data_IF_367931861683
#
_entry.id   IF_367931861683
#
_cell.length_a   1.000
_cell.length_b   1.000
_cell.length_c   1.000
_cell.angle_alpha   90.00
_cell.angle_beta   90.00
_cell.angle_gamma   90.00
#
_symmetry.space_group_name_H-M   'P 1'
#
loop_
_entity.id
_entity.type
_entity.pdbx_description
1 polymer ?
#
# COMPACT_ATOMS: atom_id res chain seq x y z
N UNK A 1 5.93 -6.49 11.86
CA UNK A 1 6.74 -5.40 11.35
C UNK A 1 5.98 -3.62 11.08
N UNK A 2 7.62 -2.77 11.21
CA UNK A 2 7.21 -1.72 11.69
C UNK A 2 7.07 -1.16 10.18
N UNK A 3 5.38 -0.14 10.35
CA UNK A 3 5.01 0.83 9.24
C UNK A 3 5.72 2.52 9.75
N UNK A 4 6.00 3.08 8.58
CA UNK A 4 6.55 4.26 8.65
C UNK A 4 5.52 5.18 8.74
N UNK A 5 4.15 5.30 9.14
CA UNK A 5 3.17 5.76 8.77
C UNK A 5 1.87 5.29 9.87
N UNK A 6 0.79 6.54 10.43
CA UNK A 6 0.16 5.73 11.47
C UNK A 6 -1.06 5.96 10.31
N UNK A 7 -2.51 5.16 11.13
CA UNK A 7 -3.46 4.74 10.56
C UNK A 7 -4.05 6.25 9.70
N UNK A 8 -3.70 7.07 10.19
CA UNK A 8 -4.48 8.50 9.78
C UNK A 8 -3.85 9.14 8.47
N UNK A 9 -2.43 8.55 8.45
CA UNK A 9 -2.04 9.04 7.07
C UNK A 9 -2.58 8.10 5.71
N UNK A 10 -3.11 7.67 5.63
CA UNK A 10 -3.75 6.20 4.82
C UNK A 10 -4.60 7.04 3.76
N UNK A 11 -5.51 8.48 4.31
CA UNK A 11 -6.11 9.42 3.50
C UNK A 11 -5.50 9.79 2.25
N UNK A 12 -3.93 10.10 2.63
CA UNK A 12 -3.04 10.92 1.56
C UNK A 12 -3.01 9.34 0.27
N UNK A 13 -3.13 8.11 0.44
CA UNK A 13 -2.62 7.46 -0.14
C UNK A 13 -3.39 7.23 -1.55
N UNK A 14 -2.46 6.60 -2.41
CA UNK A 14 -2.86 6.67 -3.78
C UNK A 14 -3.85 5.42 -4.01
N UNK A 15 -4.85 5.42 -5.04
CA UNK A 15 -5.69 3.91 -5.32
C UNK A 15 -5.55 3.29 -6.35
N UNK A 16 -5.43 1.91 -7.07
CA UNK A 16 -5.05 1.94 -8.31
C UNK A 16 -6.14 0.68 -8.26
N UNK A 17 -6.77 0.24 -9.40
CA UNK A 17 -7.72 -0.90 -9.80
C UNK A 17 -7.05 -1.48 -10.82
N UNK A 18 -7.57 -3.06 -10.96
CA UNK A 18 -6.56 -3.86 -11.88
C UNK A 18 -8.04 -5.32 -11.89
N UNK A 19 -7.67 -5.79 -13.04
CA UNK A 19 -8.51 -6.74 -13.71
C UNK A 19 -7.83 -7.95 -13.11
N UNK A 20 -6.72 -7.98 -13.33
CA UNK A 20 -5.48 -9.23 -13.90
C UNK A 20 -4.69 -9.78 -12.62
N UNK A 21 -5.36 -9.50 -11.36
CA UNK A 21 -4.74 -10.23 -10.34
C UNK A 21 -5.71 -11.10 -9.57
N UNK A 22 -5.03 -12.43 -9.97
CA UNK A 22 -5.89 -13.25 -9.55
C UNK A 22 -5.05 -14.81 -8.61
N UNK A 23 -3.63 -14.08 -8.71
CA UNK A 23 -2.67 -15.42 -8.28
C UNK A 23 -2.23 -14.42 -6.74
N UNK A 24 -3.67 -15.01 -5.53
CA UNK A 24 -3.54 -14.14 -4.33
C UNK A 24 -2.85 -14.98 -3.11
N UNK A 25 -2.25 -16.45 -3.48
CA UNK A 25 -1.65 -17.20 -2.44
C UNK A 25 -0.03 -16.54 -1.88
N UNK A 26 0.42 -15.27 -2.77
CA UNK A 26 1.23 -15.14 -2.12
C UNK A 26 1.14 -13.85 -0.95
N UNK A 27 -0.07 -13.13 -0.68
CA UNK A 27 -1.00 -12.35 -0.41
C UNK A 27 -0.87 -12.25 1.22
N UNK A 28 -0.29 -11.67 2.01
CA UNK A 28 -0.96 -12.09 3.81
C UNK A 28 -1.75 -11.31 3.99
N UNK A 29 -2.44 -10.97 4.88
CA UNK A 29 -3.44 -10.80 5.42
C UNK A 29 -3.20 -9.73 6.63
N UNK A 30 -3.60 -8.69 7.06
CA UNK A 30 -3.10 -7.37 7.52
C UNK A 30 -2.54 -7.69 8.86
N UNK A 31 -3.48 -8.66 9.54
CA UNK A 31 -3.50 -9.25 10.64
C UNK A 31 -2.28 -10.02 11.03
N UNK A 32 -1.70 -10.62 9.74
CA UNK A 32 -0.35 -11.14 9.98
C UNK A 32 0.88 -10.32 9.85
N UNK A 33 0.77 -8.98 9.53
CA UNK A 33 2.09 -8.27 9.85
C UNK A 33 1.80 -7.28 10.72
N UNK A 34 0.80 -6.68 11.35
CA UNK A 34 0.35 -5.81 11.99
C UNK A 34 -0.20 -6.22 13.64
N UNK A 35 0.31 -6.41 14.43
CA UNK A 35 -0.25 -6.80 15.86
C UNK A 35 -1.80 -5.86 16.29
N UNK A 36 -1.70 -4.32 16.16
CA UNK A 36 -2.68 -3.49 15.81
C UNK A 36 -3.57 -2.90 14.78
N UNK A 37 -3.94 -3.71 14.05
CA UNK A 37 -4.07 -4.04 12.63
C UNK A 37 -5.47 -2.55 12.02
N UNK A 38 -6.81 -3.02 13.25
CA UNK A 38 -8.06 -2.80 13.23
C UNK A 38 -7.93 -1.01 12.91
N UNK A 39 -6.96 -0.53 13.19
CA UNK A 39 -6.75 0.74 12.97
C UNK A 39 -6.68 1.76 11.39
N UNK A 40 -5.68 0.39 11.23
CA UNK A 40 -5.46 0.13 9.67
C UNK A 40 -6.26 -0.31 8.85
N UNK A 41 -7.03 -0.93 9.14
CA UNK A 41 -7.98 -1.64 8.21
C UNK A 41 -8.89 -0.93 8.15
N UNK A 42 -9.91 -0.03 9.03
CA UNK A 42 -10.55 0.54 8.89
C UNK A 42 -10.24 2.27 7.95
N UNK A 43 -8.96 2.23 8.30
CA UNK A 43 -8.76 3.59 7.21
C UNK A 43 -8.63 3.01 5.56
N UNK A 44 -8.05 1.54 5.61
CA UNK A 44 -7.49 1.41 4.31
C UNK A 44 -9.10 0.77 3.37
N UNK A 45 -10.37 0.17 4.80
CA UNK A 45 -11.32 -0.03 3.85
C UNK A 45 -12.26 1.18 3.69
N UNK A 46 -11.96 2.11 4.24
CA UNK A 46 -12.92 3.62 3.65
C UNK A 46 -11.91 3.93 2.19
N UNK A 47 -10.40 3.96 2.49
CA UNK A 47 -10.33 4.29 1.21
C UNK A 47 -10.52 3.77 -0.16
N UNK A 48 -10.54 1.95 -0.10
CA UNK A 48 -10.96 1.06 -1.27
C UNK A 48 -12.48 2.01 -1.43
N UNK A 49 -13.60 1.55 -0.54
CA UNK A 49 -14.91 1.88 -0.53
C UNK A 49 -14.76 3.40 -1.53
N UNK A 50 -14.11 4.31 -1.13
CA UNK A 50 -13.99 5.82 -1.89
C UNK A 50 -13.84 5.51 -3.26
N UNK A 51 -13.01 4.34 -3.75
CA UNK A 51 -12.62 3.82 -5.13
C UNK A 51 -13.59 3.16 -5.64
N UNK A 52 -14.77 2.71 -4.87
CA UNK A 52 -15.65 1.62 -5.76
C UNK A 52 -15.54 0.45 -5.22
N UNK A 53 -14.79 -0.26 -4.13
CA UNK A 53 -15.20 -1.49 -3.76
C UNK A 53 -16.26 -1.47 -3.14
N UNK A 54 -16.94 -2.41 -2.80
CA UNK A 54 -18.60 -2.93 -2.61
C UNK A 54 -18.27 -3.05 -0.56
N UNK A 55 -17.03 -2.91 -0.36
CA UNK A 55 -17.17 -3.81 1.01
C UNK A 55 -16.65 -5.63 1.67
N UNK A 56 -16.92 -6.11 0.27
CA UNK A 56 -16.24 -7.75 0.28
C UNK A 56 -15.34 -7.76 0.07
N UNK A 57 -14.52 -8.83 1.02
CA UNK A 57 -13.11 -9.36 0.60
C UNK A 57 -12.23 -9.22 1.45
N UNK A 58 -10.62 -9.43 1.41
CA UNK A 58 -10.06 -9.09 2.68
C UNK A 58 -8.75 -8.37 2.07
N UNK A 59 -8.61 -7.75 3.40
CA UNK A 59 -7.52 -6.34 2.87
C UNK A 59 -6.61 -7.56 3.23
N UNK A 60 -5.35 -7.67 2.59
CA UNK A 60 -4.40 -8.03 2.22
C UNK A 60 -2.94 -7.30 2.05
N UNK A 61 -1.74 -7.88 1.57
CA UNK A 61 -1.23 -6.79 1.45
C UNK A 61 0.00 -7.45 0.41
N UNK A 62 0.69 -6.92 -0.50
CA UNK A 62 2.19 -7.23 -1.76
C UNK A 62 2.76 -6.20 -0.87
N UNK A 63 4.43 -7.39 -0.67
CA UNK A 63 5.57 -6.43 -0.76
C UNK A 63 6.14 -6.82 -1.47
N UNK A 64 6.91 -5.41 -1.78
CA UNK A 64 7.74 -4.97 -3.12
C UNK A 64 9.31 -5.09 -2.47
N UNK A 65 9.60 -6.07 -2.73
CA UNK A 65 11.08 -5.88 -2.29
C UNK A 65 12.32 -4.68 -3.06
N UNK A 66 13.05 -4.37 -1.85
CA UNK A 66 13.66 -2.94 -2.37
C UNK A 66 14.37 -3.07 -3.43
N UNK A 67 14.61 -3.97 -3.88
CA UNK A 67 15.40 -4.02 -5.21
C UNK A 67 14.62 -3.86 -6.59
N UNK A 68 13.05 -4.07 -6.45
CA UNK A 68 11.87 -3.92 -7.56
C UNK A 68 11.44 -2.26 -7.14
N UNK A 69 11.00 -1.76 -6.13
CA UNK A 69 10.77 -0.38 -5.46
C UNK A 69 11.03 0.61 -6.66
N UNK A 70 12.21 0.90 -7.08
CA UNK A 70 13.06 1.90 -7.82
C UNK A 70 11.96 1.73 -9.33
N UNK A 71 11.50 0.65 -9.46
CA UNK A 71 10.60 0.61 -11.00
C UNK A 71 9.29 0.51 -10.84
N UNK A 72 8.99 0.82 -9.57
CA UNK A 72 7.26 0.78 -9.71
C UNK A 72 6.84 2.20 -9.14
N UNK A 73 8.08 3.05 -8.45
CA UNK A 73 7.46 4.08 -7.58
C UNK A 73 7.59 5.29 -8.55
N UNK A 74 6.64 6.30 -9.16
CA UNK A 74 6.96 7.13 -9.80
C UNK A 74 7.92 8.09 -9.76
N UNK A 75 9.03 8.59 -10.52
CA UNK A 75 10.38 8.80 -9.63
C UNK A 75 11.65 8.02 -9.61
N UNK A 76 10.81 6.93 -9.06
CA UNK A 76 12.01 6.19 -8.24
C UNK A 76 12.19 5.98 -7.19
N UNK A 77 13.85 6.15 -7.11
CA UNK A 77 14.53 6.14 -5.39
C UNK A 77 13.96 7.77 -5.29
N UNK A 78 13.87 8.89 -6.25
CA UNK A 78 13.47 10.12 -5.60
C UNK A 78 12.65 10.09 -5.04
N UNK A 79 11.38 9.52 -5.34
CA UNK A 79 9.68 9.95 -5.20
C UNK A 79 10.03 8.84 -3.64
N UNK A 80 10.61 7.93 -3.21
CA UNK A 80 10.58 7.34 -2.15
C UNK A 80 11.49 8.32 -1.15
N UNK A 81 12.27 8.71 -1.34
CA UNK A 81 12.93 9.62 -0.87
C UNK A 81 12.61 11.12 -0.49
N UNK A 82 11.99 11.49 -1.07
CA UNK A 82 10.46 12.85 -1.08
C UNK A 82 10.03 12.11 -0.20
N UNK A 83 9.48 11.28 -0.03
CA UNK A 83 7.87 11.04 1.30
C UNK A 83 8.61 10.63 2.58
N UNK A 84 9.85 10.21 2.48
CA UNK A 84 10.27 9.37 3.87
C UNK A 84 11.83 9.93 4.23
N UNK A 85 12.53 10.96 3.45
CA UNK A 85 13.55 11.76 4.17
C UNK A 85 13.17 12.67 4.81
N UNK A 86 12.06 13.25 4.77
CA UNK A 86 11.18 14.35 5.57
C UNK A 86 11.95 14.73 6.80
N UNK A 87 13.25 14.91 7.51
CA UNK A 87 13.21 15.38 8.84
C UNK A 87 12.12 15.95 9.85
N UNK A 88 11.16 16.21 9.23
CA UNK A 88 9.92 16.77 9.95
C UNK A 88 8.58 16.18 10.71
N UNK A 89 8.53 15.28 9.73
CA UNK A 89 7.64 14.14 9.74
C UNK A 89 8.30 12.93 10.39
N UNK A 90 9.07 13.30 11.67
CA UNK A 90 10.28 12.26 12.01
C UNK A 90 9.81 12.42 13.86
N UNK A 91 8.50 12.57 14.18
CA UNK A 91 8.20 11.62 15.74
C UNK A 91 8.34 10.16 15.88
N UNK A 92 9.52 9.85 16.13
CA UNK A 92 9.73 9.00 16.28
C UNK A 92 10.81 7.92 15.38
N UNK A 93 11.70 8.71 14.52
CA UNK A 93 12.49 8.05 13.54
C UNK A 93 14.04 8.41 13.94
N UNK A 94 14.58 8.04 15.29
CA UNK A 94 16.03 8.23 15.17
C UNK A 94 16.60 6.64 14.34
N UNK A 95 15.70 6.39 13.60
CA UNK A 95 16.05 5.03 12.94
C UNK A 95 15.97 4.89 11.26
N UNK A 96 15.61 6.35 10.78
CA UNK A 96 15.37 5.94 9.54
C UNK A 96 16.13 6.64 8.34
N UNK A 97 17.16 5.56 8.21
CA UNK A 97 17.88 5.45 6.69
C UNK A 97 17.49 4.36 6.03
N UNK A 98 17.28 3.46 7.03
CA UNK A 98 17.34 1.75 6.67
C UNK A 98 15.97 1.15 6.05
N UNK A 99 14.39 2.18 5.77
CA UNK A 99 12.69 2.10 5.83
C UNK A 99 13.02 1.22 4.27
N UNK A 100 13.87 1.66 2.94
CA UNK A 100 14.06 1.31 1.70
C UNK A 100 14.90 -0.06 1.97
N UNK A 101 15.31 -0.66 2.76
CA UNK A 101 15.93 -2.08 3.08
C UNK A 101 14.76 -2.90 3.53
N UNK A 102 13.73 -2.71 3.86
CA UNK A 102 12.56 -2.79 4.10
C UNK A 102 11.31 -3.81 3.29
N UNK A 103 11.71 -3.05 2.00
CA UNK A 103 10.45 -3.06 0.69
C UNK A 103 9.39 -2.14 1.10
N UNK A 104 8.60 -1.68 0.34
CA UNK A 104 7.00 -1.25 0.30
C UNK A 104 6.44 -2.52 0.12
N UNK A 105 5.41 -2.07 1.33
CA UNK A 105 4.02 -2.79 1.24
C UNK A 105 3.14 -1.81 0.78
N UNK A 106 2.24 -2.84 -0.18
CA UNK A 106 1.29 -1.97 -1.08
C UNK A 106 0.04 -2.77 -0.57
N UNK A 107 -0.80 -2.13 -0.23
CA UNK A 107 -2.39 -2.81 0.41
C UNK A 107 -3.13 -3.38 -0.76
N UNK A 108 -4.05 -4.88 -0.96
CA UNK A 108 -4.51 -5.08 -2.00
C UNK A 108 -5.81 -5.68 -1.17
N UNK A 109 -7.04 -5.18 -1.78
CA UNK A 109 -8.41 -5.95 -1.49
C UNK A 109 -8.22 -6.21 -3.08
N UNK A 110 -9.31 -7.98 -2.83
CA UNK A 110 -9.94 -8.48 -4.23
C UNK A 110 -11.30 -8.62 -4.10
N UNK A 111 -12.16 -7.86 -5.27
CA UNK A 111 -13.86 -7.15 -5.27
C UNK A 111 -14.40 -8.81 -5.79
N UNK A 112 -15.48 -9.13 -5.01
CA UNK A 112 -15.75 -10.56 -5.62
C UNK A 112 -17.16 -10.86 -6.63
N UNK A 113 -17.49 -9.52 -6.60
CA UNK A 113 -18.52 -9.46 -7.86
C UNK A 113 -18.16 -9.57 -9.05
N UNK A 114 -16.81 -8.80 -9.83
CA UNK A 114 -16.26 -8.38 -10.97
C UNK A 114 -14.77 -8.61 -11.20
N UNK A 115 -14.54 -9.03 -9.79
CA UNK A 115 -12.93 -9.70 -9.73
C UNK A 115 -12.15 -8.59 -10.01
N UNK A 116 -12.17 -7.12 -9.48
CA UNK A 116 -11.53 -6.10 -9.45
C UNK A 116 -10.50 -5.91 -8.24
N UNK A 117 -9.55 -6.06 -8.36
CA UNK A 117 -8.47 -5.81 -7.55
C UNK A 117 -8.45 -4.70 -7.30
N UNK A 118 -8.07 -3.29 -6.00
CA UNK A 118 -7.78 -2.38 -5.61
C UNK A 118 -6.38 -2.55 -4.68
N UNK A 119 -5.68 -2.01 -5.41
CA UNK A 119 -3.83 -1.72 -4.82
C UNK A 119 -3.72 -0.17 -3.66
N UNK A 120 -3.95 0.18 -2.84
CA UNK A 120 -3.98 1.09 -1.62
C UNK A 120 -2.25 1.34 -1.60
N UNK A 121 -1.63 2.28 -2.14
CA UNK A 121 -0.08 2.86 -1.87
C UNK A 121 0.16 4.03 -1.14
N UNK A 122 1.29 3.76 -0.36
CA UNK A 122 1.62 5.14 0.56
C UNK A 122 2.34 5.94 -0.46
N UNK A 123 2.64 5.59 -1.75
CA UNK A 123 3.45 6.25 -2.94
C UNK A 123 2.54 6.37 -4.13
N UNK A 124 3.03 7.43 -4.71
CA UNK A 124 2.44 7.18 -6.13
C UNK A 124 3.22 6.47 -6.46
N UNK A 125 2.54 5.67 -7.72
CA UNK A 125 3.46 4.28 -8.24
C UNK A 125 3.31 4.99 -9.72
N UNK A 126 4.38 4.11 -10.41
CA UNK A 126 5.02 4.10 -11.87
C UNK A 126 3.89 2.88 -12.61
N UNK A 127 2.66 2.81 -12.65
CA UNK A 127 1.88 1.43 -12.93
C UNK A 127 0.71 1.95 -13.97
N UNK A 128 0.96 1.37 -15.03
CA UNK A 128 -0.23 2.14 -15.96
C UNK A 128 -1.57 0.99 -15.38
N UNK A 129 -2.56 2.13 -15.28
CA UNK A 129 -4.40 2.16 -14.70
C UNK A 129 -4.21 0.86 -16.22
N UNK A 130 -4.32 0.01 -16.47
CA UNK A 130 -4.60 -1.00 -16.90
C UNK A 130 -5.72 -1.47 -16.27
N UNK A 131 -7.18 -1.37 -17.05
CA UNK A 131 -8.67 -1.78 -16.38
C UNK A 131 -9.91 -0.52 -15.90
N UNK A 132 -9.52 0.48 -16.80
CA UNK A 132 -10.79 1.57 -16.97
C UNK A 132 -10.84 1.28 -18.20
N UNK A 133 -12.04 0.38 -18.66
CA UNK A 133 -13.13 0.28 -19.62
C UNK A 133 -14.15 1.43 -18.86
#
# INVERSE_FOLDING_TARGET
MIIPYFPEDIKNFFVYDYEWIDELFFLKRIDEILDSYESYESELKKKFIDRGWSGEGEVNNVWIPPFAMSGIIKYGEDGFLKKYYDSSLVGNLEKSPKSWTRGLLLWHVKQKDDGISFICSPLELNIPGYGLS
#
